data_IF_568367690819
#
_entry.id   IF_568367690819
#
_cell.length_a   1.000
_cell.length_b   1.000
_cell.length_c   1.000
_cell.angle_alpha   90.00
_cell.angle_beta   90.00
_cell.angle_gamma   90.00
#
_symmetry.space_group_name_H-M   'P 1'
#
loop_
_entity.id
_entity.type
_entity.pdbx_description
1 polymer ?
#
# COMPACT_ATOMS: atom_id res chain seq x y z
N UNK A 1 -9.62 21.52 16.93
CA UNK A 1 -8.08 20.91 17.81
C UNK A 1 -9.27 20.03 19.02
N UNK A 2 -10.21 18.83 18.62
CA UNK A 2 -10.93 18.15 19.32
C UNK A 2 -11.07 16.94 18.84
N UNK A 3 -10.82 16.28 17.88
CA UNK A 3 -10.97 14.95 16.94
C UNK A 3 -10.00 13.83 17.47
N UNK A 4 -8.80 13.96 18.31
CA UNK A 4 -7.65 13.62 17.91
C UNK A 4 -7.47 12.85 19.60
N UNK A 5 -8.87 12.98 20.22
CA UNK A 5 -9.35 12.07 22.02
C UNK A 5 -9.98 10.41 21.78
N UNK A 6 -10.05 10.85 20.55
CA UNK A 6 -11.06 9.20 20.54
C UNK A 6 -10.27 7.82 19.88
N UNK A 7 -8.74 8.09 19.96
CA UNK A 7 -7.87 6.86 19.59
C UNK A 7 -8.69 5.90 21.11
N UNK A 8 -9.02 4.33 20.55
CA UNK A 8 -9.33 3.25 21.42
C UNK A 8 -7.63 2.91 22.37
N UNK A 9 -7.60 2.57 23.47
CA UNK A 9 -7.18 2.40 24.09
C UNK A 9 -5.98 1.33 23.40
N UNK A 10 -6.76 0.53 22.49
CA UNK A 10 -6.03 -0.19 21.11
C UNK A 10 -5.27 -0.07 20.69
N UNK A 11 -5.63 1.17 20.11
CA UNK A 11 -4.98 1.94 19.15
C UNK A 11 -3.60 2.61 19.24
N UNK A 12 -3.69 3.01 20.73
CA UNK A 12 -2.61 3.56 21.49
C UNK A 12 -1.63 2.99 21.55
N UNK A 13 -2.06 1.17 22.08
CA UNK A 13 -1.02 0.57 22.29
C UNK A 13 -0.17 -0.13 21.03
N UNK A 14 -0.97 -0.12 19.66
CA UNK A 14 -0.89 -0.41 18.57
C UNK A 14 0.19 0.19 18.04
N UNK A 15 -0.31 1.51 18.34
CA UNK A 15 1.07 2.53 17.24
C UNK A 15 2.33 2.97 18.45
N UNK A 16 2.56 2.88 19.50
CA UNK A 16 3.63 2.68 20.52
C UNK A 16 4.68 1.67 20.39
N UNK A 17 4.25 0.56 19.65
CA UNK A 17 4.96 -0.37 18.97
C UNK A 17 5.52 -0.22 17.55
N UNK A 18 5.42 1.01 17.34
CA UNK A 18 5.59 1.06 15.93
C UNK A 18 6.13 2.05 15.38
N UNK A 19 7.55 1.85 14.07
CA UNK A 19 8.72 2.18 14.09
C UNK A 19 8.71 2.49 12.48
N UNK A 20 8.61 4.08 12.88
CA UNK A 20 8.55 5.39 11.37
C UNK A 20 9.76 5.66 11.02
N UNK A 21 9.88 5.58 9.84
CA UNK A 21 11.09 6.40 9.28
C UNK A 21 11.03 7.36 8.58
N UNK A 22 11.42 8.72 9.18
CA UNK A 22 11.08 9.93 8.33
C UNK A 22 12.54 10.24 7.38
N UNK A 23 12.79 10.34 6.53
CA UNK A 23 13.12 10.36 5.24
C UNK A 23 13.71 11.88 4.56
N UNK A 24 14.79 12.69 4.49
CA UNK A 24 14.88 13.76 4.64
C UNK A 24 14.59 14.84 5.37
N UNK A 25 14.93 15.78 5.09
CA UNK A 25 14.85 17.76 5.92
C UNK A 25 13.74 18.47 5.01
N UNK A 26 13.01 18.26 3.98
CA UNK A 26 11.66 19.05 3.11
C UNK A 26 11.09 19.87 4.34
N UNK A 27 10.15 20.33 3.31
CA UNK A 27 9.71 22.04 4.51
C UNK A 27 8.46 20.79 5.89
N UNK A 28 7.94 19.61 5.31
CA UNK A 28 6.78 18.97 5.60
C UNK A 28 7.20 17.94 6.70
N UNK A 29 8.71 18.09 7.32
CA UNK A 29 9.30 17.22 7.87
C UNK A 29 9.34 17.04 9.31
N UNK A 30 9.25 18.39 9.64
CA UNK A 30 8.79 18.83 11.25
C UNK A 30 7.12 18.17 11.43
N UNK A 31 6.54 19.25 10.46
CA UNK A 31 4.72 19.49 11.32
C UNK A 31 4.64 17.96 11.03
N UNK A 32 4.63 17.04 9.85
CA UNK A 32 4.49 15.48 10.11
C UNK A 32 4.98 14.74 10.94
N UNK A 33 6.52 14.88 11.16
CA UNK A 33 7.01 14.36 12.86
C UNK A 33 6.22 14.64 14.15
N UNK A 34 5.61 16.12 14.04
CA UNK A 34 5.33 16.39 15.59
C UNK A 34 3.19 15.84 15.14
N UNK A 35 3.02 15.85 14.26
CA UNK A 35 1.49 15.04 14.11
C UNK A 35 1.60 13.30 14.57
N UNK A 36 2.58 12.73 13.70
CA UNK A 36 2.72 11.53 14.09
C UNK A 36 3.47 11.32 15.40
N UNK A 37 3.94 11.99 16.07
CA UNK A 37 4.27 12.01 17.72
C UNK A 37 3.23 12.62 18.79
N UNK A 38 2.44 13.23 18.25
CA UNK A 38 1.08 13.61 18.82
C UNK A 38 0.24 12.47 19.00
N UNK A 39 0.15 11.91 17.94
CA UNK A 39 -0.76 10.56 17.58
C UNK A 39 -0.26 9.05 18.25
N UNK A 40 0.88 9.26 19.11
CA UNK A 40 1.37 8.33 19.60
C UNK A 40 2.42 7.45 18.96
N UNK A 41 3.12 7.45 18.05
CA UNK A 41 4.11 6.63 17.36
C UNK A 41 5.15 6.82 18.34
N UNK A 42 5.31 5.62 18.55
CA UNK A 42 6.59 5.03 19.97
C UNK A 42 8.06 5.26 19.48
N UNK A 43 8.19 4.89 18.24
CA UNK A 43 9.83 4.77 17.21
C UNK A 43 9.94 6.19 16.09
N UNK A 44 10.79 6.42 15.96
CA UNK A 44 11.56 7.40 14.66
C UNK A 44 12.91 6.89 14.57
N UNK A 45 13.05 6.56 12.93
CA UNK A 45 14.04 6.78 12.37
C UNK A 45 14.63 7.88 11.53
N UNK A 46 15.17 9.17 11.96
CA UNK A 46 15.58 9.92 10.74
C UNK A 46 16.66 9.86 10.09
N UNK A 47 16.41 9.83 9.03
CA UNK A 47 17.54 9.26 8.06
C UNK A 47 18.19 10.90 6.85
N UNK A 48 18.96 10.83 6.98
CA UNK A 48 19.43 12.11 6.30
C UNK A 48 20.48 12.00 5.50
N UNK A 49 20.68 12.75 4.53
CA UNK A 49 21.86 12.98 3.56
C UNK A 49 22.63 14.24 3.97
N UNK A 50 24.33 13.56 3.92
CA UNK A 50 24.95 15.12 4.50
C UNK A 50 24.80 16.06 3.98
N UNK A 51 24.82 16.08 2.64
CA UNK A 51 24.80 17.18 1.60
C UNK A 51 23.30 18.04 1.89
N UNK A 52 22.57 17.37 2.11
CA UNK A 52 20.81 18.04 2.19
C UNK A 52 21.11 18.40 3.33
N UNK A 53 21.58 18.53 4.41
CA UNK A 53 21.30 18.90 5.97
C UNK A 53 21.49 20.43 6.31
N UNK A 54 20.66 20.50 7.06
CA UNK A 54 20.45 21.65 8.11
C UNK A 54 20.54 20.93 9.36
N UNK A 55 21.52 21.27 10.07
CA UNK A 55 21.60 20.36 11.36
C UNK A 55 20.43 21.49 12.13
N UNK A 56 19.73 22.85 11.96
CA UNK A 56 18.18 23.13 12.38
C UNK A 56 17.72 22.19 12.18
N UNK A 57 17.03 21.90 11.29
CA UNK A 57 15.97 20.91 10.98
C UNK A 57 16.13 19.79 11.69
N UNK A 58 17.38 19.00 11.87
CA UNK A 58 17.16 17.51 12.77
C UNK A 58 17.22 17.98 13.80
N UNK A 59 17.75 19.20 14.62
CA UNK A 59 17.68 19.61 16.29
C UNK A 59 16.38 19.46 16.43
N UNK A 60 15.61 20.46 15.39
CA UNK A 60 13.97 20.69 14.60
C UNK A 60 12.83 19.26 15.64
N UNK A 61 13.59 18.17 14.61
CA UNK A 61 12.48 16.87 15.01
C UNK A 61 13.14 16.03 15.94
N UNK A 62 14.25 16.40 16.06
CA UNK A 62 14.75 15.75 17.48
C UNK A 62 13.36 16.21 18.75
N UNK A 63 13.41 17.70 18.61
CA UNK A 63 12.68 18.23 19.81
C UNK A 63 11.09 18.15 19.50
N UNK A 64 10.85 18.11 18.63
CA UNK A 64 9.41 17.89 18.38
C UNK A 64 9.02 16.20 18.92
N UNK A 65 9.87 15.03 18.66
CA UNK A 65 9.70 14.15 19.14
C UNK A 65 9.56 14.47 20.50
N UNK A 66 10.91 14.49 21.16
CA UNK A 66 10.55 15.16 23.09
C UNK A 66 9.82 15.67 23.44
N UNK A 67 9.32 16.56 23.01
CA UNK A 67 7.93 17.50 23.34
C UNK A 67 6.62 16.72 23.23
N UNK A 68 6.46 15.98 22.24
CA UNK A 68 4.99 15.37 21.93
C UNK A 68 4.92 14.26 22.02
N UNK A 69 6.27 13.33 21.97
CA UNK A 69 5.98 11.66 21.62
C UNK A 69 6.88 11.37 23.14
N UNK A 70 5.77 10.91 24.29
CA UNK A 70 6.10 10.33 25.31
C UNK A 70 6.65 9.16 24.89
N UNK A 71 7.90 9.26 25.54
CA UNK A 71 9.24 8.11 25.78
C UNK A 71 9.32 7.20 24.27
N UNK A 72 9.07 8.00 23.29
CA UNK A 72 9.22 8.01 21.88
C UNK A 72 11.10 7.58 21.57
N UNK A 73 10.81 6.56 21.31
CA UNK A 73 12.82 5.89 20.92
C UNK A 73 12.97 7.02 19.75
N UNK A 74 14.26 7.81 19.73
CA UNK A 74 14.56 7.87 18.20
C UNK A 74 16.21 7.81 17.58
N UNK A 75 16.06 7.81 16.54
CA UNK A 75 17.27 6.53 15.97
C UNK A 75 17.74 7.56 14.92
N UNK A 76 18.95 8.09 14.67
CA UNK A 76 19.21 9.16 13.85
C UNK A 76 20.40 8.14 13.12
N UNK A 77 19.94 8.74 11.51
CA UNK A 77 21.21 7.63 10.64
C UNK A 77 21.55 8.86 9.47
N UNK A 78 22.73 9.18 9.82
CA UNK A 78 23.40 10.09 8.48
C UNK A 78 24.56 8.89 7.41
N UNK A 79 23.59 9.41 6.29
CA UNK A 79 24.28 8.66 5.22
C UNK A 79 25.13 9.52 4.15
N UNK A 80 26.06 9.68 3.98
CA UNK A 80 27.48 9.95 3.37
C UNK A 80 26.88 9.94 1.05
N UNK A 81 26.34 9.01 1.12
CA UNK A 81 25.41 8.76 -0.10
C UNK A 81 24.40 8.65 0.29
N UNK A 82 22.86 8.95 -0.57
CA UNK A 82 21.68 8.63 -0.22
C UNK A 82 21.46 7.36 -0.66
N UNK A 83 22.28 6.21 -0.06
CA UNK A 83 21.40 4.97 -0.84
C UNK A 83 21.24 4.14 0.46
N UNK A 84 19.59 4.21 0.35
CA UNK A 84 18.76 4.57 1.75
C UNK A 84 17.77 2.53 2.16
N UNK A 85 18.70 2.02 1.15
CA UNK A 85 18.30 0.57 0.85
C UNK A 85 19.02 -0.46 2.19
N UNK A 86 20.03 0.09 2.79
CA UNK A 86 20.94 -0.85 3.70
C UNK A 86 20.45 -0.25 5.45
N UNK A 87 19.43 1.09 5.22
CA UNK A 87 19.02 1.33 6.66
C UNK A 87 17.73 1.20 6.39
N UNK A 88 17.13 0.43 5.63
CA UNK A 88 15.18 -0.06 5.66
C UNK A 88 15.22 -1.15 6.08
N UNK A 89 15.48 -1.49 7.93
CA UNK A 89 15.29 -2.95 8.24
C UNK A 89 13.88 -3.39 8.11
N UNK A 90 13.51 -4.38 6.97
CA UNK A 90 12.16 -4.73 6.80
C UNK A 90 11.51 -5.25 7.89
N UNK A 91 12.44 -5.44 8.80
CA UNK A 91 12.01 -6.64 10.20
C UNK A 91 11.29 -5.94 10.85
N UNK A 92 12.15 -4.23 11.29
CA UNK A 92 11.37 -3.38 12.29
C UNK A 92 10.75 -2.56 11.55
N UNK A 93 11.14 -1.52 10.28
CA UNK A 93 9.71 -0.61 9.53
C UNK A 93 8.95 -0.92 9.79
N UNK A 94 7.43 -0.38 10.08
CA UNK A 94 6.15 -0.28 9.05
C UNK A 94 6.27 0.33 8.34
N UNK A 95 6.66 1.73 8.04
CA UNK A 95 6.81 2.73 7.44
C UNK A 95 7.36 3.83 7.06
N UNK A 96 7.81 4.59 6.08
CA UNK A 96 8.66 5.88 5.38
C UNK A 96 7.63 6.75 5.43
N UNK A 97 8.01 8.13 5.88
CA UNK A 97 7.79 9.06 5.22
C UNK A 97 8.70 9.86 4.66
N UNK A 98 8.23 9.98 3.35
CA UNK A 98 9.28 10.65 2.40
C UNK A 98 9.21 12.52 2.31
N UNK A 99 10.07 12.80 2.71
CA UNK A 99 10.07 14.04 3.19
C UNK A 99 11.55 14.76 2.32
N UNK A 100 12.20 14.25 1.25
CA UNK A 100 12.84 14.20 0.45
C UNK A 100 12.98 16.04 -0.47
N UNK A 101 14.04 16.34 -0.61
CA UNK A 101 13.83 17.54 -1.73
C UNK A 101 13.68 17.77 -3.30
N UNK A 102 15.03 15.99 -3.32
CA UNK A 102 14.86 16.65 -4.94
C UNK A 102 14.67 15.37 -5.53
N UNK A 103 13.71 15.22 -6.24
CA UNK A 103 13.36 14.48 -7.48
C UNK A 103 13.79 12.92 -7.47
N UNK A 104 15.33 12.91 -7.75
CA UNK A 104 15.74 11.66 -7.65
C UNK A 104 15.69 10.88 -6.02
N UNK A 105 15.71 11.72 -5.31
CA UNK A 105 16.05 11.17 -3.82
C UNK A 105 14.57 10.34 -3.92
N UNK A 106 13.49 10.84 -3.87
CA UNK A 106 12.09 10.09 -3.91
C UNK A 106 11.89 9.03 -4.85
N UNK A 107 12.74 8.96 -5.71
CA UNK A 107 12.90 7.63 -7.01
C UNK A 107 13.86 6.79 -5.70
N UNK A 108 15.07 7.29 -5.57
CA UNK A 108 15.70 5.83 -4.94
C UNK A 108 14.94 5.18 -3.28
N UNK A 109 14.37 6.35 -3.27
CA UNK A 109 13.79 5.75 -1.85
C UNK A 109 12.39 5.09 -1.66
N UNK A 110 12.09 5.30 -2.93
CA UNK A 110 10.94 4.30 -3.49
C UNK A 110 11.17 2.90 -3.98
N UNK A 111 12.83 2.83 -5.01
CA UNK A 111 13.14 1.66 -5.19
C UNK A 111 13.80 0.50 -3.95
N UNK A 112 14.32 1.22 -3.13
CA UNK A 112 14.49 1.08 -1.93
C UNK A 112 13.71 0.35 -0.89
N UNK A 113 12.17 1.27 -0.75
CA UNK A 113 11.04 0.76 -0.13
C UNK A 113 10.25 -0.50 -0.80
N UNK A 114 10.43 -0.70 -2.04
CA UNK A 114 10.48 -1.56 -2.93
C UNK A 114 10.79 -2.86 -2.80
N UNK A 115 12.26 -2.92 -2.33
CA UNK A 115 12.96 -4.24 -2.53
C UNK A 115 12.39 -4.43 -1.17
N UNK A 116 12.50 -3.89 0.08
CA UNK A 116 11.55 -4.71 1.63
C UNK A 116 10.02 -4.51 1.45
N UNK A 117 9.44 -3.99 0.67
CA UNK A 117 7.88 -4.10 0.64
C UNK A 117 7.41 -3.22 1.93
N UNK A 118 8.11 -2.26 2.11
CA UNK A 118 7.77 -1.50 2.77
C UNK A 118 6.89 -0.15 2.46
N UNK A 119 5.43 0.15 2.97
CA UNK A 119 4.82 1.56 2.52
C UNK A 119 5.34 2.87 2.73
N UNK A 120 5.17 3.66 1.73
CA UNK A 120 5.00 4.88 2.07
C UNK A 120 4.38 6.54 2.08
N UNK A 121 4.33 7.06 2.65
CA UNK A 121 3.74 7.96 2.47
C UNK A 121 4.07 9.48 1.70
N UNK A 122 4.14 9.82 1.13
CA UNK A 122 4.35 11.26 0.08
C UNK A 122 4.56 12.15 0.71
N UNK A 123 5.44 13.03 1.02
CA UNK A 123 5.74 14.05 1.75
C UNK A 123 6.07 15.16 1.17
N UNK A 124 5.80 15.86 0.18
CA UNK A 124 6.89 16.86 -0.74
C UNK A 124 6.03 18.31 -0.71
N UNK A 125 7.12 18.98 -0.84
CA UNK A 125 6.58 20.73 -0.68
C UNK A 125 7.79 21.33 -1.60
N UNK A 126 7.10 22.26 -2.24
CA UNK A 126 8.40 23.61 -2.74
C UNK A 126 7.40 25.05 -2.76
N UNK A 127 8.15 25.35 -3.70
CA UNK A 127 7.78 26.50 -3.33
C UNK A 127 6.35 27.14 -3.78
N UNK A 128 5.54 26.50 -5.05
CA UNK A 128 4.50 26.20 -5.42
C UNK A 128 3.57 25.42 -4.66
N UNK A 129 3.79 24.51 -4.55
CA UNK A 129 2.76 23.07 -4.32
C UNK A 129 3.54 22.27 -3.34
N UNK A 130 2.28 21.70 -2.26
CA UNK A 130 2.85 20.28 -1.36
C UNK A 130 2.07 19.14 -1.90
N UNK A 131 2.74 17.67 -2.05
CA UNK A 131 1.98 16.97 -2.69
C UNK A 131 1.97 16.17 -1.33
N UNK A 132 0.74 15.20 -1.18
CA UNK A 132 0.55 14.00 -0.18
C UNK A 132 -0.01 12.77 -0.52
N UNK A 133 0.31 12.32 -0.72
CA UNK A 133 0.15 10.20 -0.87
C UNK A 133 0.40 9.48 -0.57
N UNK A 134 -0.49 8.27 -0.63
CA UNK A 134 0.06 6.56 -0.41
C UNK A 134 0.46 5.91 -1.31
N UNK A 135 1.70 5.72 -0.80
CA UNK A 135 2.45 5.18 -2.32
C UNK A 135 2.42 3.77 -2.04
N UNK A 136 2.18 2.91 -3.02
CA UNK A 136 2.28 1.27 -3.36
C UNK A 136 4.22 1.54 -3.77
N UNK A 137 4.84 0.87 -2.65
CA UNK A 137 6.21 0.11 -2.95
C UNK A 137 6.53 -0.12 -4.65
N UNK A 138 5.47 -1.22 -4.61
CA UNK A 138 5.57 -2.00 -5.97
C UNK A 138 4.73 -1.34 -7.17
N UNK A 139 4.12 -0.04 -7.29
CA UNK A 139 4.06 1.05 -8.60
C UNK A 139 4.30 1.59 -9.04
N UNK A 140 5.51 1.76 -8.41
CA UNK A 140 6.53 2.93 -9.37
C UNK A 140 5.87 4.42 -9.32
N UNK A 141 5.32 4.79 -8.65
CA UNK A 141 4.50 5.85 -8.63
C UNK A 141 5.54 7.04 -8.50
N UNK A 142 6.23 6.91 -7.57
CA UNK A 142 7.19 8.42 -7.77
C UNK A 142 8.19 8.38 -8.40
N UNK A 143 8.58 7.40 -9.24
CA UNK A 143 9.09 7.64 -10.35
C UNK A 143 8.49 8.07 -11.69
N UNK A 144 7.13 7.65 -11.52
CA UNK A 144 5.88 8.64 -12.51
C UNK A 144 5.61 10.32 -12.48
N UNK A 145 6.02 10.23 -11.16
CA UNK A 145 5.72 11.45 -10.57
C UNK A 145 6.93 12.59 -10.94
N UNK A 146 8.02 12.02 -10.78
CA UNK A 146 9.38 13.17 -10.39
C UNK A 146 10.11 12.15 -12.05
N UNK A 147 10.34 11.03 -12.29
CA UNK A 147 11.30 10.47 -13.71
C UNK A 147 11.31 11.18 -15.22
N UNK A 148 10.66 11.76 -14.82
CA UNK A 148 10.55 13.17 -15.85
C UNK A 148 11.89 13.67 -16.26
N UNK A 149 13.10 13.11 -17.35
CA UNK A 149 14.27 13.51 -16.54
C UNK A 149 14.70 15.05 -16.83
N UNK A 150 14.89 15.59 -15.11
CA UNK A 150 16.03 16.88 -15.72
C UNK A 150 15.35 18.41 -15.18
N UNK A 151 13.90 18.35 -14.75
CA UNK A 151 13.16 19.65 -14.13
C UNK A 151 12.08 19.33 -13.25
N UNK A 152 12.28 20.44 -12.30
CA UNK A 152 10.98 20.68 -11.24
C UNK A 152 9.81 21.17 -12.32
N UNK A 153 9.57 21.16 -13.33
CA UNK A 153 8.51 20.68 -14.15
C UNK A 153 7.62 19.43 -14.31
N UNK A 154 8.65 19.01 -13.95
CA UNK A 154 7.66 17.37 -13.95
C UNK A 154 6.48 17.44 -13.15
N UNK A 155 6.34 17.76 -12.19
CA UNK A 155 5.41 17.70 -11.41
C UNK A 155 4.25 18.50 -11.90
N UNK A 156 4.78 19.64 -12.48
CA UNK A 156 3.86 20.43 -12.89
C UNK A 156 3.32 20.02 -14.37
N UNK A 157 3.97 19.17 -15.24
CA UNK A 157 3.82 18.79 -16.22
C UNK A 157 2.57 17.61 -15.95
N UNK A 158 3.23 16.83 -15.21
CA UNK A 158 2.16 15.56 -14.67
C UNK A 158 0.67 15.78 -14.47
N UNK A 159 0.80 16.82 -13.79
CA UNK A 159 -0.30 17.49 -13.11
C UNK A 159 -1.03 18.16 -14.39
N UNK A 160 -0.18 18.41 -15.22
CA UNK A 160 -1.61 19.02 -17.27
C UNK A 160 -2.01 17.52 -17.84
N UNK A 161 -1.06 16.71 -17.22
CA UNK A 161 -1.37 15.69 -18.72
C UNK A 161 -2.70 14.76 -17.62
N UNK A 162 -2.99 14.41 -16.21
CA UNK A 162 -3.60 13.60 -15.59
C UNK A 162 -4.96 14.44 -15.49
N UNK A 163 -5.95 13.79 -15.52
CA UNK A 163 -7.30 14.00 -15.34
C UNK A 163 -7.49 14.16 -13.61
N UNK A 164 -8.44 15.09 -13.27
CA UNK A 164 -8.74 14.79 -11.49
C UNK A 164 -9.66 13.77 -11.87
N UNK A 165 -9.89 13.34 -10.52
CA UNK A 165 -10.93 12.20 -9.83
C UNK A 165 -12.48 12.90 -9.94
N UNK A 166 -12.98 12.05 -11.07
CA UNK A 166 -14.61 12.43 -10.95
C UNK A 166 -15.26 12.73 -9.57
N UNK A 167 -15.99 13.88 -9.37
CA UNK A 167 -16.49 14.05 -8.35
C UNK A 167 -16.46 14.84 -6.96
N UNK A 168 -14.79 15.24 -7.53
CA UNK A 168 -13.85 15.87 -6.54
C UNK A 168 -13.87 17.53 -6.88
N UNK A 169 -15.27 18.32 -6.34
CA UNK A 169 -14.91 19.44 -6.34
C UNK A 169 -13.39 20.12 -5.75
N UNK A 170 -12.67 20.96 -7.19
CA UNK A 170 -12.04 21.57 -6.02
C UNK A 170 -12.56 22.71 -4.74
N UNK A 171 -11.91 22.48 -3.88
CA UNK A 171 -12.12 23.11 -2.36
C UNK A 171 -11.26 24.02 -2.42
N UNK A 172 -11.32 25.24 -1.72
CA UNK A 172 -10.75 26.36 -1.11
C UNK A 172 -10.49 26.44 0.26
N UNK A 173 -9.16 25.84 0.44
CA UNK A 173 -8.50 25.62 2.14
C UNK A 173 -8.82 27.67 2.36
N UNK A 174 -10.09 27.54 3.34
CA UNK A 174 -10.34 28.88 3.86
C UNK A 174 -8.69 30.04 4.68
N UNK A 175 -8.70 30.93 4.29
CA UNK A 175 -7.87 31.90 4.05
C UNK A 175 -6.83 32.17 5.64
N UNK A 176 -5.83 31.09 4.99
CA UNK A 176 -4.41 31.52 5.77
C UNK A 176 -3.31 30.94 5.12
N UNK A 177 -3.31 30.96 4.17
CA UNK A 177 -2.89 30.12 2.68
C UNK A 177 -1.86 29.34 3.07
N UNK A 178 -0.60 29.55 3.62
CA UNK A 178 0.42 29.11 3.48
C UNK A 178 0.69 28.46 5.16
N UNK A 179 0.39 28.74 5.86
CA UNK A 179 0.38 27.86 7.60
C UNK A 179 -1.10 26.80 7.59
N UNK A 180 -1.88 27.27 6.58
CA UNK A 180 -3.28 26.32 6.57
C UNK A 180 -3.02 24.96 5.52
N UNK A 181 -2.58 25.48 4.62
CA UNK A 181 -1.55 24.65 3.58
C UNK A 181 -0.60 23.38 4.13
N UNK A 182 0.21 23.75 4.69
CA UNK A 182 2.11 22.97 5.39
C UNK A 182 0.83 22.09 6.67
N UNK A 183 -0.29 22.81 7.66
CA UNK A 183 -0.68 22.06 8.62
C UNK A 183 -1.99 20.95 8.30
N UNK A 184 -2.31 21.10 7.02
CA UNK A 184 -3.29 20.40 6.42
C UNK A 184 -2.53 19.22 5.83
N UNK A 185 -1.48 19.31 4.89
CA UNK A 185 -0.59 18.62 4.25
C UNK A 185 0.03 17.32 5.49
N UNK A 186 0.49 18.03 6.88
CA UNK A 186 0.97 17.12 7.89
C UNK A 186 -0.20 16.20 8.82
N UNK A 187 -1.54 17.07 8.65
CA UNK A 187 -2.79 15.94 8.82
C UNK A 187 -3.21 14.60 7.83
N UNK A 188 -2.45 14.87 6.58
CA UNK A 188 -3.42 14.02 5.27
C UNK A 188 -2.10 12.97 5.59
N UNK A 189 -0.71 13.92 5.72
CA UNK A 189 0.53 12.61 6.19
C UNK A 189 0.39 11.63 7.42
N UNK A 190 -0.46 12.15 8.76
CA UNK A 190 -0.77 11.40 9.85
C UNK A 190 -1.66 10.59 9.55
N UNK A 191 -3.10 10.95 8.73
CA UNK A 191 -3.77 10.11 8.13
C UNK A 191 -3.62 8.81 7.55
N UNK A 192 -2.75 8.97 6.36
CA UNK A 192 -2.14 8.11 5.61
C UNK A 192 -1.41 7.24 6.36
N UNK A 193 -0.25 7.57 7.23
CA UNK A 193 0.35 6.96 8.23
C UNK A 193 -0.33 6.10 9.06
N UNK A 194 -1.17 6.45 9.29
CA UNK A 194 -2.29 6.07 10.96
C UNK A 194 -3.25 4.51 10.24
N UNK A 195 -3.62 4.96 8.75
CA UNK A 195 -4.14 4.27 8.12
C UNK A 195 -3.33 2.75 7.80
N UNK A 196 -2.27 3.29 7.28
CA UNK A 196 -1.27 1.98 6.58
C UNK A 196 -0.75 1.04 8.09
N UNK A 197 -0.53 1.84 9.31
CA UNK A 197 -0.41 1.47 10.56
C UNK A 197 -1.29 0.44 11.19
N UNK A 198 -2.64 1.12 11.11
CA UNK A 198 -3.76 0.40 11.66
C UNK A 198 -4.50 -0.34 10.75
N UNK A 199 -3.74 -0.71 9.73
CA UNK A 199 -4.56 -2.25 8.62
C UNK A 199 -5.59 -1.20 7.67
N UNK A 200 -6.23 -0.24 7.73
CA UNK A 200 -6.82 0.45 7.01
C UNK A 200 -6.57 1.26 5.47
N UNK A 201 -5.56 1.12 5.39
CA UNK A 201 -5.15 1.63 4.35
C UNK A 201 -5.76 0.97 2.57
N UNK A 202 -5.76 1.43 1.80
CA UNK A 202 -6.19 1.24 0.73
C UNK A 202 -5.28 1.75 -0.64
N UNK A 203 -4.90 1.26 -0.71
CA UNK A 203 -3.55 1.07 -2.02
C UNK A 203 -4.08 1.24 -3.53
N UNK A 204 -5.05 0.28 -3.25
CA UNK A 204 -6.19 0.59 -4.94
C UNK A 204 -6.42 1.72 -4.95
N UNK A 205 -6.80 2.63 -3.98
CA UNK A 205 -8.12 3.66 -4.28
C UNK A 205 -6.78 4.63 -4.02
N UNK A 206 -5.31 4.73 -3.93
CA UNK A 206 -4.84 5.60 -3.55
C UNK A 206 -4.86 6.38 -4.15
N UNK A 207 -4.88 7.99 -3.84
CA UNK A 207 -4.58 9.35 -4.57
C UNK A 207 -3.46 9.91 -4.00
N UNK A 208 -3.02 10.66 -4.87
CA UNK A 208 -2.54 11.83 -4.75
C UNK A 208 -2.91 13.43 -4.94
N UNK A 209 -2.78 14.33 -3.54
CA UNK A 209 -3.31 15.04 -3.05
C UNK A 209 -2.30 16.32 -3.39
N UNK A 210 -3.00 17.34 -4.29
CA UNK A 210 -2.13 18.54 -4.82
C UNK A 210 -2.43 20.00 -4.11
N UNK A 211 -1.76 20.11 -3.33
CA UNK A 211 -2.00 21.64 -3.11
C UNK A 211 -1.93 22.84 -3.77
N UNK A 212 -1.74 23.70 -4.21
CA UNK A 212 -1.23 25.03 -4.93
C UNK A 212 -1.01 26.02 -3.41
N UNK A 213 0.11 26.37 -3.12
CA UNK A 213 0.76 27.19 -2.22
C UNK A 213 0.02 28.33 -2.43
N UNK A 214 0.16 28.89 -3.59
CA UNK A 214 -0.40 30.20 -3.73
C UNK A 214 -1.76 30.67 -3.89
N UNK A 215 -2.66 29.50 -4.05
CA UNK A 215 -4.20 29.82 -4.35
C UNK A 215 -4.71 29.09 -3.25
N UNK A 216 -4.28 28.24 -2.48
CA UNK A 216 -4.83 27.11 -1.47
C UNK A 216 -5.60 26.39 -1.85
N UNK A 217 -5.72 25.97 -3.41
CA UNK A 217 -6.63 25.55 -4.06
C UNK A 217 -6.07 23.85 -3.76
N UNK A 218 -6.88 23.15 -3.17
CA UNK A 218 -6.82 21.41 -3.38
C UNK A 218 -7.26 20.70 -4.55
N UNK A 219 -6.74 20.22 -5.09
CA UNK A 219 -6.70 19.21 -6.21
C UNK A 219 -6.22 17.49 -5.55
N UNK A 220 -7.17 16.71 -5.98
CA UNK A 220 -7.01 15.31 -6.18
C UNK A 220 -7.26 14.26 -7.29
N UNK A 221 -5.75 13.81 -7.16
CA UNK A 221 -5.99 12.80 -8.37
C UNK A 221 -5.77 11.26 -7.78
N UNK A 222 -5.88 10.41 -8.69
CA UNK A 222 -5.44 8.86 -8.57
C UNK A 222 -3.84 8.90 -8.72
N UNK A 223 -3.30 8.17 -7.55
CA UNK A 223 -1.84 7.67 -7.48
C UNK A 223 -1.66 7.37 -9.11
N UNK A 224 -0.73 7.63 -9.50
CA UNK A 224 -0.08 7.13 -10.75
C UNK A 224 0.34 5.88 -10.56
N UNK A 225 0.53 4.69 -11.14
CA UNK A 225 0.76 3.07 -10.97
C UNK A 225 1.45 2.63 -12.21
N UNK A 226 2.59 2.15 -12.51
CA UNK A 226 3.00 1.28 -13.67
C UNK A 226 2.73 -0.04 -13.48
N UNK A 227 1.85 -0.84 -12.65
CA UNK A 227 1.59 -2.27 -12.28
C UNK A 227 0.33 -1.95 -12.74
N UNK A 228 -0.21 -2.92 -13.35
CA UNK A 228 -1.87 -2.94 -13.57
C UNK A 228 -2.99 -3.27 -12.57
N UNK A 229 -3.92 -1.95 -12.30
CA UNK A 229 -5.15 -2.15 -11.59
C UNK A 229 -6.43 -3.33 -11.80
N UNK A 230 -7.12 -4.04 -10.97
CA UNK A 230 -7.82 -4.86 -11.46
C UNK A 230 -8.65 -4.90 -10.15
N UNK A 231 -9.78 -4.33 -10.33
CA UNK A 231 -11.04 -3.86 -8.74
C UNK A 231 -11.45 -5.37 -8.77
N UNK A 232 -12.12 -6.06 -9.54
CA UNK A 232 -12.23 -7.72 -9.34
C UNK A 232 -11.52 -8.98 -8.78
N UNK A 233 -9.84 -7.93 -8.60
CA UNK A 233 -9.46 -9.42 -7.97
C UNK A 233 -9.18 -9.67 -6.73
N UNK A 234 -9.28 -10.46 -6.30
CA UNK A 234 -9.33 -10.60 -4.35
C UNK A 234 -8.16 -11.60 -4.49
N UNK A 235 -7.05 -10.81 -3.79
CA UNK A 235 -5.58 -11.54 -3.32
C UNK A 235 -5.48 -11.86 -1.78
N UNK A 236 -5.45 -13.38 -2.12
CA UNK A 236 -5.23 -14.12 -0.43
C UNK A 236 -3.70 -14.50 -0.62
N UNK A 237 -3.01 -13.63 0.61
CA UNK A 237 -2.00 -13.90 0.79
C UNK A 237 -1.93 -14.76 2.46
N UNK A 238 -0.48 -15.02 2.42
CA UNK A 238 -0.26 -15.60 4.07
C UNK A 238 0.40 -16.24 4.42
N UNK A 239 1.17 -15.52 6.03
CA UNK A 239 2.37 -15.36 6.35
C UNK A 239 3.31 -16.42 6.13
N UNK A 240 2.92 -17.88 6.14
CA UNK A 240 3.64 -19.20 6.06
C UNK A 240 2.91 -20.13 4.84
N UNK A 241 3.79 -21.12 4.14
CA UNK A 241 3.09 -22.52 3.58
C UNK A 241 1.80 -22.95 5.00
N UNK A 242 0.85 -23.28 3.93
CA UNK A 242 -0.19 -24.24 4.80
C UNK A 242 -1.28 -23.65 5.55
N UNK A 243 -1.86 -21.92 5.58
CA UNK A 243 -1.78 -21.40 6.46
C UNK A 243 -3.68 -21.08 5.67
N UNK A 244 -4.15 -22.19 5.64
CA UNK A 244 -5.16 -22.47 4.78
C UNK A 244 -6.32 -21.99 3.47
N UNK A 245 -5.05 -21.18 2.77
CA UNK A 245 -4.95 -20.19 1.89
C UNK A 245 -6.19 -21.07 1.01
N UNK A 246 -6.62 -21.82 0.48
CA UNK A 246 -7.62 -22.14 -0.68
C UNK A 246 -8.44 -22.91 0.05
N UNK A 247 -8.79 -22.92 1.43
CA UNK A 247 -9.54 -23.21 2.05
C UNK A 247 -10.62 -22.03 2.48
N UNK A 248 -9.79 -20.62 2.62
CA UNK A 248 -10.76 -19.25 2.63
C UNK A 248 -10.74 -19.03 1.32
N UNK A 249 -10.37 -19.49 -0.07
CA UNK A 249 -10.72 -19.40 -0.82
C UNK A 249 -11.89 -20.16 -1.50
N UNK A 250 -11.88 -20.94 -0.76
CA UNK A 250 -13.25 -22.32 -1.22
C UNK A 250 -14.47 -21.46 -0.47
N UNK A 251 -14.21 -20.68 1.27
CA UNK A 251 -15.46 -20.21 1.56
C UNK A 251 -15.49 -19.11 0.62
N UNK A 252 -14.41 -18.42 1.18
CA UNK A 252 -15.20 -17.13 0.21
C UNK A 252 -16.14 -17.37 -1.60
N UNK A 253 -15.39 -17.97 -2.21
CA UNK A 253 -16.40 -18.24 -3.71
C UNK A 253 -18.14 -19.22 -3.20
N UNK A 254 -18.09 -19.97 -2.19
CA UNK A 254 -19.49 -20.06 -1.86
C UNK A 254 -20.15 -18.88 -1.02
N UNK A 255 -19.75 -18.10 -0.28
CA UNK A 255 -20.37 -16.81 -0.17
C UNK A 255 -20.72 -16.10 -0.94
N UNK A 256 -19.26 -15.90 -1.77
CA UNK A 256 -19.55 -14.95 -3.28
C UNK A 256 -20.84 -15.10 -4.42
N UNK A 257 -20.57 -17.00 -4.46
CA UNK A 257 -21.70 -17.79 -5.31
C UNK A 257 -22.90 -17.65 -4.77
N UNK A 258 -23.18 -17.70 -3.28
CA UNK A 258 -24.50 -17.13 -2.88
C UNK A 258 -25.35 -15.86 -2.91
N UNK A 259 -24.01 -15.02 -2.93
CA UNK A 259 -24.78 -13.40 -3.21
C UNK A 259 -24.85 -13.26 -4.73
N UNK A 260 -24.96 -14.31 -5.73
CA UNK A 260 -25.14 -14.29 -6.86
C UNK A 260 -24.20 -13.88 -8.00
N UNK A 261 -22.76 -13.49 -6.94
CA UNK A 261 -21.68 -13.10 -8.31
C UNK A 261 -21.00 -14.73 -8.53
N UNK A 262 -20.65 -14.77 -10.02
CA UNK A 262 -19.88 -15.93 -10.23
C UNK A 262 -18.37 -15.15 -9.91
N UNK A 263 -17.86 -16.57 -9.79
CA UNK A 263 -16.14 -16.47 -9.26
C UNK A 263 -15.71 -17.58 -9.88
N UNK A 264 -14.40 -16.76 -10.33
CA UNK A 264 -13.32 -17.73 -10.96
C UNK A 264 -11.68 -17.72 -9.63
N UNK A 265 -10.84 -18.59 -10.06
CA UNK A 265 -9.53 -19.04 -9.55
C UNK A 265 -9.02 -19.05 -10.06
N UNK A 266 -7.82 -18.44 -9.65
CA UNK A 266 -6.10 -18.24 -10.19
C UNK A 266 -5.28 -18.48 -9.30
N UNK A 267 -4.50 -19.77 -9.19
CA UNK A 267 -3.69 -19.93 -8.58
C UNK A 267 -2.04 -19.56 -8.91
N UNK A 268 -1.63 -18.84 -8.17
CA UNK A 268 0.14 -18.93 -8.52
C UNK A 268 0.96 -19.18 -7.94
N UNK A 269 1.99 -20.21 -8.70
CA UNK A 269 3.09 -20.82 -7.99
C UNK A 269 4.31 -20.62 -8.09
N UNK A 270 4.89 -19.85 -7.27
CA UNK A 270 6.19 -19.12 -7.87
C UNK A 270 7.27 -20.33 -7.58
N UNK A 271 8.03 -20.80 -8.46
CA UNK A 271 9.17 -22.13 -8.70
C UNK A 271 10.49 -21.05 -8.90
N UNK A 272 11.28 -21.54 -7.89
CA UNK A 272 12.48 -20.60 -8.00
C UNK A 272 13.67 -21.08 -8.86
N UNK A 273 13.15 -21.91 -9.77
CA UNK A 273 14.04 -22.33 -10.54
C UNK A 273 13.68 -21.86 -12.26
N UNK A 274 14.69 -21.90 -13.18
CA UNK A 274 14.24 -21.19 -14.58
C UNK A 274 13.54 -22.55 -15.05
N UNK A 275 12.10 -22.78 -15.00
CA UNK A 275 11.27 -23.40 -15.73
C UNK A 275 10.82 -23.09 -16.21
N UNK A 276 9.78 -23.26 -17.87
CA UNK A 276 9.18 -22.16 -18.53
C UNK A 276 8.03 -22.40 -17.49
N UNK A 277 7.11 -20.75 -18.23
CA UNK A 277 5.99 -20.41 -17.88
C UNK A 277 4.89 -22.00 -17.85
N UNK A 278 4.26 -22.03 -17.30
CA UNK A 278 2.80 -23.10 -17.46
C UNK A 278 1.52 -22.24 -16.70
N UNK A 279 0.78 -22.60 -18.27
CA UNK A 279 -0.35 -22.32 -17.24
C UNK A 279 -1.47 -23.27 -17.89
N UNK A 280 -1.91 -23.81 -16.64
CA UNK A 280 -2.85 -25.32 -16.44
C UNK A 280 -4.45 -24.56 -16.43
N UNK A 281 -5.55 -25.12 -16.93
CA UNK A 281 -6.78 -25.18 -16.72
C UNK A 281 -7.15 -26.74 -16.13
N UNK A 282 -7.14 -26.57 -14.75
CA UNK A 282 -8.00 -27.13 -13.56
C UNK A 282 -9.37 -28.30 -14.31
N UNK A 283 -9.38 -29.82 -13.64
CA UNK A 283 -10.38 -29.77 -14.15
C UNK A 283 -11.60 -30.02 -13.15
N UNK A 284 -12.88 -29.95 -12.80
CA UNK A 284 -13.73 -30.89 -12.02
C UNK A 284 -13.89 -31.77 -11.49
N UNK A 285 -13.01 -32.82 -12.46
CA UNK A 285 -13.11 -34.12 -11.68
C UNK A 285 -11.57 -34.56 -11.85
N UNK A 286 -10.83 -33.29 -11.02
CA UNK A 286 -9.64 -33.64 -10.66
C UNK A 286 -8.84 -34.61 -9.25
N UNK A 287 -7.98 -35.36 -9.11
CA UNK A 287 -7.81 -36.15 -8.19
C UNK A 287 -7.65 -35.95 -6.97
N UNK A 288 -7.09 -34.09 -6.84
CA UNK A 288 -6.73 -33.24 -5.87
C UNK A 288 -7.83 -32.76 -5.23
N UNK A 289 -8.21 -33.12 -3.71
CA UNK A 289 -9.71 -32.40 -3.46
C UNK A 289 -10.16 -31.25 -3.10
N UNK A 290 -8.37 -30.34 -2.66
CA UNK A 290 -8.81 -28.98 -2.65
C UNK A 290 -8.65 -28.12 -4.28
N UNK A 291 -9.04 -28.99 -5.75
CA UNK A 291 -9.77 -28.37 -6.29
C UNK A 291 -10.88 -28.23 -6.82
N UNK A 292 -11.53 -29.64 -6.56
CA UNK A 292 -12.72 -30.34 -6.08
C UNK A 292 -13.74 -29.42 -5.42
N UNK A 293 -13.02 -29.07 -4.49
CA UNK A 293 -13.65 -27.83 -3.29
C UNK A 293 -13.45 -26.93 -3.86
N UNK A 294 -12.93 -26.36 -4.75
CA UNK A 294 -13.28 -24.94 -4.92
C UNK A 294 -14.27 -24.88 -6.51
N UNK A 295 -14.73 -25.97 -7.34
CA UNK A 295 -15.77 -26.21 -8.18
C UNK A 295 -17.00 -26.14 -7.01
N UNK A 296 -16.83 -27.12 -6.56
CA UNK A 296 -18.30 -27.47 -5.48
C UNK A 296 -18.98 -26.29 -4.59
N UNK A 297 -17.85 -25.08 -4.42
CA UNK A 297 -17.97 -23.70 -4.35
C UNK A 297 -18.85 -22.97 -5.06
N UNK A 298 -18.64 -23.45 -6.03
CA UNK A 298 -19.08 -22.63 -7.58
C UNK A 298 -18.00 -22.03 -8.13
N UNK A 299 -16.97 -22.21 -8.01
CA UNK A 299 -16.04 -21.56 -9.35
C UNK A 299 -16.54 -22.01 -10.55
N UNK A 300 -16.50 -21.51 -11.45
CA UNK A 300 -16.87 -21.44 -13.02
C UNK A 300 -15.60 -22.13 -13.88
N UNK A 301 -14.11 -21.49 -13.27
CA UNK A 301 -13.03 -21.41 -13.82
C UNK A 301 -11.58 -21.65 -12.65
N UNK A 302 -11.40 -23.23 -12.67
CA UNK A 302 -9.70 -22.50 -12.01
C UNK A 302 -8.72 -23.00 -12.51
N UNK A 303 -7.90 -21.79 -12.69
CA UNK A 303 -6.45 -21.60 -13.54
C UNK A 303 -5.15 -21.75 -12.67
N UNK A 304 -4.69 -22.40 -12.96
CA UNK A 304 -2.91 -22.31 -12.22
C UNK A 304 -1.71 -21.70 -13.06
N UNK A 305 -1.17 -20.93 -12.78
CA UNK A 305 -0.31 -20.17 -13.31
C UNK A 305 1.32 -20.48 -12.38
N UNK A 306 2.15 -21.40 -13.46
CA UNK A 306 3.39 -21.81 -12.57
C UNK A 306 4.28 -21.06 -13.16
N UNK A 307 5.20 -19.82 -12.75
CA UNK A 307 6.32 -18.97 -13.26
C UNK A 307 7.72 -18.40 -12.13
N UNK A 308 8.41 -17.76 -12.32
CA UNK A 308 9.43 -17.46 -11.60
C UNK A 308 8.89 -16.13 -11.28
N UNK A 309 9.72 -15.74 -10.25
CA UNK A 309 9.98 -13.89 -10.19
C UNK A 309 10.13 -13.26 -11.41
N UNK A 310 11.14 -13.63 -12.27
CA UNK A 310 11.70 -13.06 -13.43
C UNK A 310 10.40 -13.03 -14.88
N UNK A 311 10.04 -13.90 -14.55
CA UNK A 311 8.41 -14.66 -15.64
C UNK A 311 7.44 -13.84 -15.65
N UNK A 312 7.30 -13.85 -14.24
CA UNK A 312 6.00 -13.26 -13.32
C UNK A 312 5.19 -12.38 -14.19
N UNK A 313 6.05 -11.25 -14.42
CA UNK A 313 5.78 -9.61 -15.13
C UNK A 313 5.15 -9.67 -16.18
N UNK A 314 5.71 -10.61 -17.58
CA UNK A 314 5.29 -10.68 -18.29
C UNK A 314 4.26 -12.01 -18.50
N UNK A 315 3.96 -12.95 -17.70
CA UNK A 315 2.93 -13.66 -17.93
C UNK A 315 1.22 -13.58 -17.33
N UNK A 316 1.78 -12.69 -16.08
CA UNK A 316 0.37 -12.37 -15.21
C UNK A 316 -0.80 -11.47 -16.00
N UNK A 317 0.09 -10.88 -16.56
CA UNK A 317 -0.56 -9.41 -17.41
C UNK A 317 -1.56 -10.94 -18.27
N UNK A 318 -0.89 -11.72 -19.31
CA UNK A 318 -1.63 -12.67 -20.48
C UNK A 318 -2.55 -13.19 -19.71
N UNK A 319 -2.29 -13.96 -19.15
CA UNK A 319 -3.41 -14.80 -18.11
C UNK A 319 -4.81 -13.80 -17.70
N UNK A 320 -4.32 -12.87 -16.61
CA UNK A 320 -5.05 -11.85 -16.40
C UNK A 320 -6.12 -11.37 -17.27
N UNK A 321 -5.85 -10.81 -18.91
CA UNK A 321 -6.45 -10.73 -19.50
C UNK A 321 -7.53 -11.82 -20.19
N UNK A 322 -6.83 -12.53 -20.25
CA UNK A 322 -7.90 -13.79 -20.43
C UNK A 322 -8.63 -14.13 -20.01
N UNK A 323 -8.95 -14.28 -18.39
CA UNK A 323 -9.79 -14.73 -17.21
C UNK A 323 -10.54 -13.33 -17.12
N UNK A 324 -10.49 -11.99 -17.69
CA UNK A 324 -11.24 -10.82 -17.15
C UNK A 324 -12.01 -10.71 -18.95
N UNK A 325 -11.32 -11.02 -19.91
CA UNK A 325 -12.19 -10.87 -21.29
C UNK A 325 -13.65 -11.57 -21.36
N UNK A 326 -12.92 -13.26 -20.91
CA UNK A 326 -14.19 -13.91 -20.49
C UNK A 326 -15.44 -14.42 -19.15
N UNK A 327 -15.18 -13.32 -18.49
CA UNK A 327 -15.85 -13.35 -17.11
C UNK A 327 -16.67 -11.73 -17.00
N UNK A 328 -17.95 -12.88 -16.71
CA UNK A 328 -19.28 -11.51 -16.15
C UNK A 328 -18.51 -10.47 -15.92
N UNK A 329 -19.40 -8.85 -16.04
CA UNK A 329 -18.66 -7.86 -15.39
C UNK A 329 -18.92 -7.52 -14.24
N UNK A 330 -20.01 -8.29 -13.50
CA UNK A 330 -20.22 -8.54 -12.36
C UNK A 330 -18.77 -9.95 -11.22
N UNK A 331 -18.48 -10.52 -11.90
CA UNK A 331 -17.56 -11.42 -11.71
C UNK A 331 -16.23 -11.23 -10.21
N UNK A 332 -15.98 -11.94 -10.03
CA UNK A 332 -14.66 -12.22 -9.00
C UNK A 332 -13.50 -12.94 -9.50
N UNK A 333 -12.38 -12.40 -9.55
CA UNK A 333 -11.42 -13.61 -9.61
C UNK A 333 -10.41 -13.71 -8.09
N UNK A 334 -11.00 -14.96 -7.29
CA UNK A 334 -10.24 -15.17 -6.29
C UNK A 334 -8.78 -15.58 -6.92
N UNK A 335 -7.45 -15.08 -6.16
CA UNK A 335 -6.05 -15.14 -6.53
C UNK A 335 -5.56 -15.41 -5.51
N UNK A 336 -4.97 -17.16 -5.13
CA UNK A 336 -4.21 -17.10 -4.53
C UNK A 336 -2.83 -16.67 -4.60
N UNK A 337 -2.18 -16.14 -4.13
CA UNK A 337 -0.76 -15.17 -3.84
C UNK A 337 -0.21 -14.62 -3.13
N UNK A 338 0.73 -14.58 -2.34
CA UNK A 338 1.46 -13.46 -1.80
C UNK A 338 2.05 -13.09 -2.81
N UNK A 339 3.35 -13.29 -3.60
CA UNK A 339 3.85 -12.73 -4.53
C UNK A 339 3.24 -11.69 -5.90
N UNK A 340 2.24 -12.40 -6.17
CA UNK A 340 1.50 -11.65 -7.62
C UNK A 340 1.08 -9.72 -6.93
N UNK A 341 1.08 -9.42 -5.55
CA UNK A 341 0.65 -7.98 -5.32
C UNK A 341 1.82 -7.28 -5.30
N UNK A 342 3.23 -7.94 -5.73
CA UNK A 342 4.32 -6.82 -6.59
C UNK A 342 4.36 -6.67 -8.13
N UNK A 343 3.28 -7.13 -8.68
CA UNK A 343 3.14 -7.24 -10.34
C UNK A 343 1.84 -6.49 -10.59
N UNK A 344 0.60 -6.68 -9.54
CA UNK A 344 -0.31 -5.83 -9.86
C UNK A 344 -1.19 -5.38 -8.47
N UNK A 345 -2.07 -4.78 -8.87
CA UNK A 345 -2.75 -3.67 -7.68
C UNK A 345 -4.39 -4.61 -7.52
N UNK A 346 -4.68 -5.63 -6.75
CA UNK A 346 -6.42 -5.73 -6.75
C UNK A 346 -7.02 -4.84 -6.31
N UNK A 347 -8.57 -4.88 -6.16
CA UNK A 347 -9.79 -4.59 -6.14
C UNK A 347 -9.43 -4.99 -4.17
N UNK A 348 -9.12 -5.76 -3.76
CA UNK A 348 -9.08 -6.49 -2.55
C UNK A 348 -7.76 -6.99 -2.03
N UNK A 349 -7.12 -6.83 -1.02
CA UNK A 349 -6.05 -8.05 -0.96
C UNK A 349 -6.25 -8.62 0.75
N UNK A 350 -6.28 -10.02 1.14
CA UNK A 350 -6.66 -10.36 2.43
C UNK A 350 -4.98 -11.07 2.43
N UNK A 351 -4.88 -11.34 3.63
CA UNK A 351 -3.51 -11.47 4.05
C UNK A 351 -3.64 -12.68 5.64
N UNK A 352 -3.26 -13.98 5.45
CA UNK A 352 -3.56 -14.96 6.51
C UNK A 352 -2.27 -14.91 7.67
N UNK A 353 -2.73 -14.85 8.93
CA UNK A 353 -1.56 -14.09 10.26
C UNK A 353 -2.19 -15.72 11.03
N UNK A 354 -0.69 -16.10 11.83
CA UNK A 354 -0.69 -17.25 12.21
C UNK A 354 -0.60 -17.10 13.78
N UNK A 355 -0.87 -15.41 14.19
CA UNK A 355 -1.14 -15.02 16.05
C UNK A 355 0.22 -14.97 16.17
N UNK A 356 1.49 -15.56 16.15
CA UNK A 356 2.85 -15.04 16.72
C UNK A 356 3.81 -16.27 16.52
N UNK A 357 4.92 -15.62 16.38
CA UNK A 357 6.20 -16.12 15.47
C UNK A 357 6.59 -16.74 14.45
N UNK A 358 7.67 -16.60 13.39
CA UNK A 358 8.31 -16.82 11.95
C UNK A 358 7.51 -16.64 11.23
N UNK A 359 7.02 -15.36 10.72
CA UNK A 359 7.05 -15.08 9.39
C UNK A 359 8.13 -14.53 8.34
N UNK A 360 7.71 -14.99 7.58
CA UNK A 360 8.75 -15.17 6.15
C UNK A 360 9.21 -13.70 5.68
N UNK A 361 10.05 -13.42 5.51
CA UNK A 361 10.43 -11.58 4.87
C UNK A 361 9.56 -11.48 3.93
N UNK A 362 9.35 -12.85 2.82
CA UNK A 362 8.77 -12.40 1.46
C UNK A 362 7.08 -11.98 1.89
N UNK A 363 6.42 -12.76 3.57
CA UNK A 363 5.63 -12.82 3.22
C UNK A 363 5.32 -11.54 4.05
N UNK A 364 5.93 -10.91 5.21
CA UNK A 364 5.68 -9.41 5.73
C UNK A 364 5.69 -8.11 5.03
N UNK A 365 6.32 -8.54 3.28
CA UNK A 365 6.68 -7.19 2.56
C UNK A 365 5.31 -7.32 1.92
N UNK A 366 4.87 -8.66 1.95
CA UNK A 366 3.37 -8.47 1.52
C UNK A 366 2.27 -8.11 2.16
N UNK A 367 2.04 -8.45 3.44
CA UNK A 367 1.22 -8.09 4.21
C UNK A 367 0.87 -6.62 4.79
N UNK A 368 1.91 -5.97 4.50
CA UNK A 368 2.20 -4.39 4.93
C UNK A 368 1.24 -3.54 3.60
N UNK A 369 0.73 -4.59 2.87
CA UNK A 369 -0.04 -4.25 1.84
C UNK A 369 -1.49 -4.59 1.45
N UNK A 370 -1.81 -5.46 2.31
CA UNK A 370 -2.84 -5.84 2.26
C UNK A 370 -4.02 -5.20 3.22
N UNK A 371 -5.49 -4.94 2.74
CA UNK A 371 -6.72 -4.18 3.25
C UNK A 371 -6.85 -4.81 4.23
N UNK A 372 -6.96 -6.25 4.54
CA UNK A 372 -7.22 -7.15 5.68
C UNK A 372 -6.03 -8.32 6.43
N UNK A 373 -6.25 -8.23 7.63
CA UNK A 373 -5.64 -9.22 7.99
C UNK A 373 -6.06 -9.77 8.88
N UNK A 374 -6.02 -11.41 8.68
CA UNK A 374 -6.95 -12.27 9.57
C UNK A 374 -6.54 -13.32 10.01
N UNK A 375 -6.42 -14.08 11.38
CA UNK A 375 -5.69 -14.90 11.94
C UNK A 375 -6.15 -16.00 11.42
N UNK A 376 -5.32 -16.59 11.05
CA UNK A 376 -5.98 -18.31 11.14
C UNK A 376 -5.90 -19.22 12.07
N UNK A 377 -6.73 -20.02 12.42
CA UNK A 377 -7.63 -20.42 11.62
C UNK A 377 -8.94 -19.53 11.86
N UNK A 378 -9.44 -19.25 10.92
CA UNK A 378 -10.64 -18.41 10.49
C UNK A 378 -11.96 -19.01 10.65
N UNK A 379 -13.42 -18.01 10.79
CA UNK A 379 -14.29 -18.49 11.22
C UNK A 379 -15.28 -18.58 10.18
N UNK A 380 -16.18 -19.27 10.11
CA UNK A 380 -17.34 -19.03 8.62
C UNK A 380 -18.01 -17.64 8.66
N UNK A 381 -17.71 -17.06 9.94
CA UNK A 381 -18.60 -15.88 9.75
C UNK A 381 -17.05 -14.70 9.50
N UNK A 382 -15.95 -14.80 9.83
CA UNK A 382 -14.98 -13.48 8.93
C UNK A 382 -15.37 -14.42 7.25
N UNK A 383 -15.09 -15.07 6.89
CA UNK A 383 -15.62 -15.59 5.12
C UNK A 383 -16.72 -14.74 4.66
N UNK A 384 -17.90 -14.92 5.36
CA UNK A 384 -19.13 -13.76 5.12
C UNK A 384 -19.33 -12.94 5.28
N UNK A 385 -18.11 -12.10 6.19
CA UNK A 385 -18.15 -10.31 6.46
C UNK A 385 -17.07 -10.21 5.48
N UNK A 386 -16.04 -11.09 4.93
CA UNK A 386 -15.35 -10.63 3.74
C UNK A 386 -16.09 -10.87 2.62
N UNK A 387 -17.15 -11.84 1.97
CA UNK A 387 -17.67 -11.71 1.07
C UNK A 387 -18.48 -10.34 0.81
N UNK A 388 -18.94 -9.68 1.82
CA UNK A 388 -20.09 -9.28 2.00
C UNK A 388 -18.74 -7.63 1.17
N UNK A 389 -18.13 -7.05 2.26
CA UNK A 389 -17.25 -5.97 1.76
C UNK A 389 -16.64 -6.57 0.36
N UNK A 390 -16.18 -7.48 -0.37
CA UNK A 390 -16.04 -7.53 -1.99
C UNK A 390 -16.72 -7.41 -2.25
N UNK A 391 -17.89 -7.57 -2.20
CA UNK A 391 -19.36 -7.51 -2.89
C UNK A 391 -19.86 -5.96 -2.77
N UNK A 392 -19.47 -4.90 -2.07
CA UNK A 392 -19.69 -3.74 -1.88
C UNK A 392 -18.35 -3.02 -2.93
N UNK A 393 -17.36 -3.50 -3.19
CA UNK A 393 -16.59 -3.25 -3.49
C UNK A 393 -16.34 -3.52 -4.49
N UNK A 394 -16.83 -4.61 -5.56
CA UNK A 394 -17.04 -4.78 -6.59
C UNK A 394 -18.63 -4.26 -7.54
N UNK A 395 -19.37 -3.81 -6.79
CA UNK A 395 -20.65 -3.29 -7.04
C UNK A 395 -19.97 -1.29 -7.56
N UNK A 396 -19.29 -1.19 -6.42
CA UNK A 396 -18.68 0.31 -6.66
C UNK A 396 -18.16 0.54 -7.76
N UNK A 397 -17.32 -0.30 -8.58
CA UNK A 397 -16.71 -0.48 -9.98
C UNK A 397 -17.74 -0.64 -10.82
N UNK A 398 -18.89 -1.52 -10.62
CA UNK A 398 -19.35 -1.67 -11.94
C UNK A 398 -20.27 -0.68 -12.33
N UNK A 399 -20.22 0.51 -11.72
CA UNK A 399 -21.47 2.13 -11.63
C UNK A 399 -20.53 2.78 -12.26
#
# INVERSE_FOLDING_TARGET
MSEINHLISEERETLGGRFVVVVGHGLLAVPATRRLAVSGIGSFLLLASTQSQSQETQSELIQTIQEFGADALIRIVQVGRFDTGDYLYPDEIDLVVDCCVRAKDHEALEQACRAHGVPMVLAFADENVTLTGLVDPYAESLAMIFGMEGETNSVKHFMAEHACVPGDRERDLEQSVDRSVVEYAAWEIERHALDVILGRASFFESSLENCDRTTGRLKRYHMPVRIPRYPRIVLVGSDRRKLAKTSLCVALARELTRLGRPVRMLKIQNKGQAEPVQVLEESPHETKESVRDLFDAGCERVVRLIATDGTMRDALPCVLDDLYETMSPDGVLLCESSTARQFLQPGFFIHLTAGDRDIKTSALRSRRLADRTIVSPFTDGDAASLAQQIDEIVTRHST
#
